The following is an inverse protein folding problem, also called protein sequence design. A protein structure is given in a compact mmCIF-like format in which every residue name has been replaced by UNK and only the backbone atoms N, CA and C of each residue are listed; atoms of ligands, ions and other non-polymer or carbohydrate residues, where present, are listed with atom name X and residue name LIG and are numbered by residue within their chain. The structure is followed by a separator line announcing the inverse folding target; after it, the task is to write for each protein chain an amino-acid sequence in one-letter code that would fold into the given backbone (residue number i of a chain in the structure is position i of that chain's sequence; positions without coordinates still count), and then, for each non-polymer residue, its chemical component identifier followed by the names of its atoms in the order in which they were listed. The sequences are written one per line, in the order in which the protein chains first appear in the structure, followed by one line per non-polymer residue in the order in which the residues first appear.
data_IF_816352370830
#
_entry.id   IF_816352370830
#
_cell.length_a   1.000
_cell.length_b   1.000
_cell.length_c   1.000
_cell.angle_alpha   90.00
_cell.angle_beta   90.00
_cell.angle_gamma   90.00
#
_symmetry.space_group_name_H-M   'P 1'
#
loop_
_entity.id
_entity.type
_entity.pdbx_description
1 polymer ?
#
# COMPACT_ATOMS: atom_id res chain seq x y z
N UNK A 1 -20.36 -5.50 9.25
CA UNK A 1 -20.48 -6.70 8.31
C UNK A 1 -19.88 -7.28 7.27
N UNK A 2 -18.58 -8.01 7.66
CA UNK A 2 -18.02 -8.46 6.69
C UNK A 2 -18.39 -9.47 5.32
N UNK A 3 -18.22 -8.38 3.85
CA UNK A 3 -18.78 -8.86 2.95
C UNK A 3 -18.18 -9.93 2.19
N UNK A 4 -18.69 -11.00 1.63
CA UNK A 4 -17.69 -12.29 0.92
C UNK A 4 -17.86 -11.76 -0.88
N UNK A 5 -16.78 -11.52 -1.69
CA UNK A 5 -17.13 -11.90 -3.00
C UNK A 5 -17.50 -12.77 -3.40
N UNK A 6 -18.36 -12.99 -4.73
CA UNK A 6 -18.70 -14.21 -4.86
C UNK A 6 -17.74 -15.27 -4.82
N UNK A 7 -16.61 -15.00 -5.40
CA UNK A 7 -15.88 -16.63 -5.26
C UNK A 7 -15.38 -17.27 -3.39
N UNK A 8 -16.43 -16.16 -2.66
CA UNK A 8 -15.64 -16.90 -1.08
C UNK A 8 -14.60 -15.61 -0.47
N UNK A 9 -14.05 -14.54 -0.97
CA UNK A 9 -12.91 -13.77 -0.76
C UNK A 9 -13.58 -12.71 -0.02
N UNK A 10 -12.98 -12.38 0.63
CA UNK A 10 -13.57 -10.58 1.73
C UNK A 10 -12.80 -9.89 0.96
N UNK A 11 -14.01 -8.98 0.09
CA UNK A 11 -13.75 -7.59 -0.48
C UNK A 11 -12.93 -6.52 1.01
N UNK A 12 -11.63 -6.29 0.94
CA UNK A 12 -10.86 -5.44 1.69
C UNK A 12 -9.82 -5.03 0.89
N UNK A 13 -9.59 -3.90 1.65
CA UNK A 13 -8.33 -3.07 1.29
C UNK A 13 -7.40 -3.87 1.52
N UNK A 14 -6.50 -3.73 0.46
CA UNK A 14 -5.04 -4.77 1.27
C UNK A 14 -3.89 -3.70 0.97
N UNK A 15 -2.98 -3.74 1.69
CA UNK A 15 -1.44 -3.44 1.61
C UNK A 15 -0.38 -4.31 1.54
N UNK A 16 0.48 -4.07 0.77
CA UNK A 16 2.08 -4.60 1.15
C UNK A 16 3.07 -3.63 1.53
N UNK A 17 3.31 -3.73 2.54
CA UNK A 17 4.80 -2.48 3.01
C UNK A 17 5.55 -3.43 3.25
N UNK A 18 6.55 -2.53 2.69
CA UNK A 18 7.70 -3.08 2.44
C UNK A 18 8.72 -1.58 3.19
N UNK A 19 9.64 -2.37 4.17
CA UNK A 19 10.52 -1.01 4.65
C UNK A 19 11.98 -1.27 3.42
N UNK A 20 12.22 0.27 3.04
CA UNK A 20 13.26 0.26 2.25
C UNK A 20 14.33 1.09 2.30
N UNK A 21 15.30 0.60 2.25
CA UNK A 21 16.32 2.57 2.02
C UNK A 21 16.01 2.90 1.30
N UNK A 22 15.78 2.34 0.02
CA UNK A 22 15.21 3.26 -1.20
C UNK A 22 13.94 3.01 -1.91
N UNK A 23 13.32 3.61 -2.77
CA UNK A 23 12.56 3.26 -3.95
C UNK A 23 12.37 4.28 -4.51
N UNK A 24 11.71 4.14 -6.06
CA UNK A 24 10.91 4.46 -6.98
C UNK A 24 9.99 4.31 -8.20
N UNK A 25 9.51 5.19 -8.58
CA UNK A 25 8.55 4.38 -9.63
C UNK A 25 8.82 5.18 -10.55
N UNK A 26 9.28 4.55 -11.59
CA UNK A 26 9.19 4.95 -13.08
C UNK A 26 7.93 4.58 -14.03
N UNK A 27 7.93 5.57 -15.17
CA UNK A 27 6.89 5.73 -16.49
C UNK A 27 7.19 5.67 -17.87
N UNK A 28 7.52 5.44 -18.29
CA UNK A 28 7.72 5.83 -20.36
C UNK A 28 9.64 6.39 -19.77
N UNK A 29 10.47 5.19 -18.97
CA UNK A 29 11.69 5.52 -18.35
C UNK A 29 12.37 6.68 -17.88
N UNK A 30 11.04 7.52 -17.14
CA UNK A 30 11.45 8.88 -16.62
C UNK A 30 10.76 8.73 -14.87
N UNK A 31 11.57 8.71 -14.05
CA UNK A 31 11.08 8.87 -12.43
C UNK A 31 9.89 9.40 -12.37
N UNK A 32 9.20 9.06 -11.77
CA UNK A 32 8.13 9.86 -11.55
C UNK A 32 8.16 10.51 -10.05
N UNK A 33 8.31 9.16 -9.09
CA UNK A 33 8.87 9.89 -7.47
C UNK A 33 10.09 8.55 -7.18
N UNK A 34 10.73 9.20 -5.87
CA UNK A 34 11.78 8.61 -5.73
C UNK A 34 12.16 8.93 -3.98
N UNK A 35 12.19 7.99 -2.82
CA UNK A 35 12.20 8.17 -1.59
C UNK A 35 13.56 7.76 -1.55
N UNK A 36 13.74 8.28 -0.07
CA UNK A 36 14.97 7.66 0.73
C UNK A 36 14.76 6.46 2.05
N UNK A 37 15.36 6.59 2.48
CA UNK A 37 14.97 5.36 4.13
C UNK A 37 13.48 5.43 4.18
N UNK A 38 12.47 4.49 4.41
CA UNK A 38 10.77 4.65 4.36
C UNK A 38 10.38 3.20 4.15
N UNK A 39 9.15 3.33 3.49
CA UNK A 39 8.27 2.87 3.47
C UNK A 39 7.54 2.54 1.67
N UNK A 40 7.92 1.14 1.08
CA UNK A 40 7.20 1.09 -0.25
C UNK A 40 5.71 0.79 0.09
N UNK A 41 4.38 1.15 -0.09
CA UNK A 41 3.63 1.10 0.04
C UNK A 41 2.87 0.15 -1.37
N UNK A 42 2.46 -0.72 -1.70
CA UNK A 42 1.44 -1.29 -2.26
C UNK A 42 0.36 -1.81 -2.18
N UNK A 43 -0.77 -1.03 -3.16
CA UNK A 43 -2.44 -0.73 -2.58
C UNK A 43 -3.50 -1.28 -3.45
N UNK A 44 -4.05 -2.28 -2.94
CA UNK A 44 -5.18 -2.68 -3.85
C UNK A 44 -6.43 -2.51 -2.75
N UNK A 45 -7.59 -2.10 -3.76
CA UNK A 45 -8.73 -1.47 -3.42
C UNK A 45 -9.85 -2.42 -3.92
N UNK A 46 -10.90 -2.93 -2.93
CA UNK A 46 -11.63 -3.51 -3.54
C UNK A 46 -13.18 -2.75 -3.28
N UNK A 47 -14.49 -3.54 -4.13
CA UNK A 47 -15.82 -2.62 -4.36
C UNK A 47 -16.36 -2.18 -3.12
N UNK A 48 -16.52 -2.60 -1.62
CA UNK A 48 -17.00 -2.42 -1.21
C UNK A 48 -15.94 -1.41 0.18
N UNK A 49 -15.08 -0.71 -0.43
CA UNK A 49 -13.94 -0.45 0.64
C UNK A 49 -14.41 1.23 0.20
N UNK A 50 -13.86 1.99 1.09
CA UNK A 50 -14.43 3.49 2.18
C UNK A 50 -13.43 4.14 2.42
N UNK A 51 -14.30 5.29 2.77
CA UNK A 51 -12.60 6.04 3.81
C UNK A 51 -12.63 5.49 5.13
N UNK A 52 -14.00 4.75 6.18
CA UNK A 52 -13.09 4.27 7.34
C UNK A 52 -12.36 3.01 6.95
N UNK A 53 -11.82 2.41 5.47
CA UNK A 53 -10.96 1.24 5.62
C UNK A 53 -9.32 2.30 5.68
N UNK A 54 -9.40 3.52 4.78
CA UNK A 54 -8.56 4.45 4.58
C UNK A 54 -8.12 4.93 6.11
N UNK A 55 -8.83 5.37 6.63
CA UNK A 55 -8.78 5.71 8.09
C UNK A 55 -7.73 4.88 9.11
N UNK A 56 -8.09 3.56 9.20
CA UNK A 56 -8.08 2.63 9.78
C UNK A 56 -6.55 2.21 9.16
N UNK A 57 -6.31 2.51 7.85
CA UNK A 57 -5.25 1.76 7.20
C UNK A 57 -4.14 2.59 7.21
N UNK A 58 -4.60 3.85 7.37
CA UNK A 58 -3.38 4.56 7.58
C UNK A 58 -2.60 5.14 8.77
N UNK A 59 -3.64 4.93 9.91
CA UNK A 59 -3.01 4.63 11.33
C UNK A 59 -2.42 3.59 11.93
N UNK A 60 -2.82 2.42 10.74
CA UNK A 60 -1.66 1.58 11.25
C UNK A 60 -0.36 1.34 10.53
N UNK A 61 -0.54 2.32 9.64
CA UNK A 61 0.63 2.17 8.65
C UNK A 61 1.71 3.01 9.27
N UNK A 62 1.12 4.21 9.75
CA UNK A 62 2.01 5.31 10.32
C UNK A 62 2.47 4.54 11.48
N UNK A 63 1.82 4.16 12.77
CA UNK A 63 2.05 3.73 13.92
C UNK A 63 2.91 2.22 13.56
N UNK A 64 2.93 1.36 13.09
CA UNK A 64 3.74 0.15 12.68
C UNK A 64 5.23 0.78 13.04
N UNK A 65 5.69 -0.23 13.99
CA UNK A 65 7.40 -0.29 14.69
C UNK A 65 7.75 -1.48 14.33
N UNK A 66 8.42 -1.04 12.97
CA UNK A 66 9.06 -1.71 12.08
C UNK A 66 10.77 -1.27 11.92
N UNK A 67 11.01 -0.18 12.55
CA UNK A 67 12.48 0.37 12.44
C UNK A 67 12.98 0.30 13.88
N UNK A 68 14.48 -0.02 13.45
CA UNK A 68 15.10 -0.16 14.41
C UNK A 68 15.27 1.01 15.40
N UNK A 69 15.46 0.58 16.72
CA UNK A 69 15.90 1.28 17.64
C UNK A 69 17.31 1.41 17.67
N UNK A 70 17.88 2.15 19.01
CA UNK A 70 19.29 2.18 19.19
C UNK A 70 19.65 0.60 19.49
N UNK A 71 18.73 -0.41 19.73
CA UNK A 71 19.26 -1.68 20.06
C UNK A 71 19.25 -2.49 19.19
N UNK A 72 18.78 -2.06 17.92
CA UNK A 72 18.62 -2.98 16.68
C UNK A 72 17.20 -3.44 16.81
N UNK A 73 16.10 -3.02 17.69
CA UNK A 73 15.07 -3.78 17.84
C UNK A 73 14.03 -2.98 16.90
N UNK A 74 12.94 -3.70 16.38
CA UNK A 74 11.85 -3.29 15.57
C UNK A 74 11.06 -2.51 16.59
N UNK A 75 10.97 -1.38 17.04
CA UNK A 75 10.60 -0.76 18.11
C UNK A 75 9.66 0.61 17.55
N UNK A 76 10.15 1.05 16.39
CA UNK A 76 10.13 2.49 15.81
C UNK A 76 9.61 2.55 14.65
N UNK A 77 8.33 3.78 14.48
CA UNK A 77 7.60 4.00 13.47
C UNK A 77 8.31 4.71 11.98
N UNK A 78 7.90 4.42 10.74
CA UNK A 78 8.00 5.43 10.17
C UNK A 78 7.82 6.76 10.35
N UNK A 79 7.05 6.86 11.27
CA UNK A 79 7.08 9.04 11.83
C UNK A 79 7.99 9.25 13.00
N UNK A 80 8.40 8.02 14.07
CA UNK A 80 9.23 8.21 14.90
C UNK A 80 10.97 8.87 14.14
N UNK A 81 11.01 7.58 12.80
CA UNK A 81 12.30 8.15 12.41
C UNK A 81 12.33 8.88 11.13
N UNK A 82 11.22 9.57 10.99
CA UNK A 82 10.80 10.86 9.94
C UNK A 82 11.40 10.52 8.52
N UNK A 83 10.72 8.99 8.57
CA UNK A 83 10.91 8.34 7.19
C UNK A 83 9.86 8.81 5.97
N UNK A 84 10.44 8.26 4.88
CA UNK A 84 9.29 8.79 3.74
C UNK A 84 8.38 7.67 3.14
N UNK A 85 7.79 7.88 2.59
CA UNK A 85 6.31 6.94 1.89
C UNK A 85 6.36 6.85 0.63
N UNK A 86 6.41 5.97 -0.31
CA UNK A 86 5.94 5.86 -1.85
C UNK A 86 4.57 5.22 -1.97
N UNK A 87 3.74 5.26 -2.37
CA UNK A 87 2.53 4.99 -2.57
C UNK A 87 1.75 4.19 -4.04
N UNK A 88 2.09 2.82 -4.29
CA UNK A 88 1.85 2.65 -5.49
C UNK A 88 0.32 1.73 -5.97
N UNK A 89 -0.37 1.71 -6.65
CA UNK A 89 -2.04 1.46 -7.04
C UNK A 89 -1.34 -0.30 -7.34
N UNK A 90 -2.04 -0.85 -6.76
CA UNK A 90 -2.02 -2.57 -7.08
C UNK A 90 -3.31 -3.65 -7.28
N UNK A 91 -3.67 -3.23 -8.17
CA UNK A 91 -5.46 -3.77 -8.52
C UNK A 91 -4.95 -5.64 -7.96
N UNK A 92 -3.96 -5.91 -9.01
CA UNK A 92 -3.20 -7.10 -8.65
C UNK A 92 -3.56 -7.94 -7.30
N UNK A 93 -3.13 -6.87 -6.56
CA UNK A 93 -3.33 -7.56 -4.93
C UNK A 93 -4.70 -8.49 -4.77
N UNK A 94 -5.95 -8.22 -5.30
CA UNK A 94 -7.19 -8.30 -5.20
C UNK A 94 -7.42 -10.14 -6.40
N UNK A 95 -6.11 -10.28 -6.53
CA UNK A 95 -6.25 -11.11 -7.68
C UNK A 95 -6.90 -12.28 -6.56
N UNK A 96 -8.09 -13.22 -7.57
CA UNK A 96 -8.28 -14.74 -6.96
C UNK A 96 -7.08 -15.31 -8.21
N UNK A 97 -6.98 -16.93 -7.05
CA UNK A 97 -6.00 -17.98 -7.70
C UNK A 97 -6.92 -19.15 -7.77
N UNK A 98 -7.82 -19.40 -6.83
CA UNK A 98 -8.30 -20.56 -6.79
C UNK A 98 -8.59 -21.07 -7.89
N UNK A 99 -9.12 -20.97 -9.04
CA UNK A 99 -9.42 -21.79 -10.62
C UNK A 99 -8.36 -21.63 -11.35
N UNK A 100 -7.91 -22.74 -11.53
CA UNK A 100 -6.48 -22.94 -13.11
C UNK A 100 -5.89 -21.22 -12.66
N UNK A 101 -5.05 -21.04 -13.56
CA UNK A 101 -3.55 -20.99 -13.85
C UNK A 101 -3.62 -19.01 -14.25
N UNK A 102 -4.93 -18.90 -14.73
CA UNK A 102 -5.29 -17.25 -14.87
C UNK A 102 -5.85 -16.66 -13.54
N UNK A 103 -5.00 -15.59 -13.18
CA UNK A 103 -5.72 -14.60 -11.88
C UNK A 103 -6.63 -14.29 -12.45
N UNK A 104 -8.24 -13.89 -11.58
CA UNK A 104 -8.98 -13.03 -11.34
C UNK A 104 -9.00 -11.81 -10.34
N UNK A 105 -9.51 -10.73 -11.66
CA UNK A 105 -9.22 -9.49 -10.97
C UNK A 105 -11.11 -9.07 -10.45
N UNK A 106 -12.03 -9.87 -10.42
CA UNK A 106 -13.20 -9.73 -9.87
C UNK A 106 -13.28 -8.70 -8.74
N UNK A 107 -12.33 -9.23 -8.07
CA UNK A 107 -12.65 -8.41 -5.80
C UNK A 107 -11.67 -6.86 -6.46
N UNK A 108 -11.33 -6.70 -7.62
CA UNK A 108 -10.85 -5.75 -7.53
C UNK A 108 -11.78 -4.11 -7.84
N UNK A 109 -12.09 -2.80 -7.00
CA UNK A 109 -12.59 -1.95 -7.29
C UNK A 109 -12.26 -1.56 -9.02
N UNK A 110 -13.59 -1.38 -9.98
CA UNK A 110 -13.23 -0.25 -10.97
C UNK A 110 -12.64 1.29 -10.73
N UNK A 111 -12.41 1.59 -11.46
CA UNK A 111 -11.69 2.91 -11.88
C UNK A 111 -12.71 4.36 -11.10
N UNK A 112 -13.76 4.22 -10.68
CA UNK A 112 -14.43 5.26 -10.37
C UNK A 112 -14.65 5.04 -8.98
N UNK A 113 -14.35 3.71 -7.79
CA UNK A 113 -14.23 3.24 -6.82
C UNK A 113 -12.91 3.78 -6.67
N UNK A 114 -11.65 3.17 -7.22
CA UNK A 114 -10.36 2.88 -6.60
C UNK A 114 -9.66 4.43 -6.67
N UNK A 115 -9.36 5.38 -8.13
CA UNK A 115 -8.80 6.69 -7.90
C UNK A 115 -9.49 7.31 -7.19
N UNK A 116 -10.31 8.08 -6.96
CA UNK A 116 -10.66 8.53 -6.08
C UNK A 116 -10.07 7.87 -4.48
N UNK A 117 -10.59 7.03 -4.16
CA UNK A 117 -10.07 6.33 -3.05
C UNK A 117 -8.13 6.03 -2.74
N UNK A 118 -7.75 5.74 -3.77
CA UNK A 118 -6.33 6.05 -3.60
C UNK A 118 -5.74 7.39 -4.11
N UNK A 119 -6.13 8.57 -3.91
CA UNK A 119 -6.00 9.47 -3.83
C UNK A 119 -6.40 9.90 -2.42
N UNK A 120 -7.04 9.55 -2.07
CA UNK A 120 -7.89 10.03 -0.59
C UNK A 120 -6.69 9.10 0.38
N UNK A 121 -6.31 8.28 -0.06
CA UNK A 121 -5.11 7.70 0.68
C UNK A 121 -3.96 8.19 0.84
N UNK A 122 -3.75 8.24 -0.25
CA UNK A 122 -2.21 9.37 -0.14
C UNK A 122 -2.22 10.48 0.98
N UNK A 123 -3.30 11.70 0.44
CA UNK A 123 -3.38 12.18 1.15
C UNK A 123 -3.64 11.95 2.42
N UNK A 124 -4.35 10.94 2.91
CA UNK A 124 -3.93 10.83 4.30
C UNK A 124 -3.26 10.56 4.87
N UNK A 125 -2.33 9.60 4.52
CA UNK A 125 -1.45 9.09 5.00
C UNK A 125 0.23 10.45 4.68
N UNK A 126 -0.12 11.25 4.07
CA UNK A 126 1.05 12.96 3.93
C UNK A 126 0.95 13.28 5.17
N UNK A 127 -0.72 13.38 5.90
CA UNK A 127 -0.87 13.84 6.53
C UNK A 127 -0.21 13.05 8.28
N UNK A 128 -0.78 12.13 8.09
CA UNK A 128 -0.42 11.14 9.37
C UNK A 128 1.35 11.27 9.39
N UNK A 129 2.24 11.32 8.25
CA UNK A 129 3.69 11.02 8.61
C UNK A 129 4.29 12.56 8.19
N UNK A 130 3.50 13.89 8.06
CA UNK A 130 4.14 14.86 8.32
C UNK A 130 4.66 15.76 7.17
N UNK A 131 4.45 14.99 6.06
CA UNK A 131 5.07 15.33 4.51
C UNK A 131 4.38 14.52 3.56
N UNK A 132 4.54 15.10 2.21
CA UNK A 132 4.06 14.75 1.16
C UNK A 132 4.80 13.03 0.87
N UNK A 133 3.63 12.33 0.44
CA UNK A 133 3.84 10.39 0.17
C UNK A 133 4.25 10.89 -1.67
N UNK A 134 5.46 9.83 -1.93
CA UNK A 134 5.84 9.99 -3.51
C UNK A 134 4.62 9.12 -4.17
N UNK A 135 4.32 9.53 -5.06
CA UNK A 135 2.44 8.69 -5.89
C UNK A 135 3.28 8.03 -6.77
N UNK A 136 2.88 7.20 -7.55
CA UNK A 136 2.78 6.58 -9.19
C UNK A 136 1.60 7.24 -10.00
N UNK A 137 0.97 6.95 -10.86
CA UNK A 137 0.25 7.40 -11.59
C UNK A 137 -0.73 5.97 -11.99
N UNK A 138 -2.19 5.80 -11.53
CA UNK A 138 -2.91 4.94 -11.38
C UNK A 138 -2.94 4.58 -13.15
N UNK A 139 -3.30 3.47 -13.10
CA UNK A 139 -3.50 2.60 -14.70
C UNK A 139 -2.34 2.98 -15.52
N UNK A 140 -0.97 3.40 -15.00
CA UNK A 140 -0.08 3.69 -16.21
C UNK A 140 0.79 2.24 -16.01
N UNK A 141 1.81 1.91 -17.12
CA UNK A 141 2.42 0.85 -16.94
C UNK A 141 3.89 1.66 -16.26
N UNK A 142 4.09 1.21 -14.85
CA UNK A 142 4.96 1.42 -14.13
C UNK A 142 6.26 0.56 -13.56
N UNK A 143 7.53 1.10 -13.64
CA UNK A 143 8.56 0.33 -12.95
C UNK A 143 9.38 0.92 -11.61
N UNK A 144 8.53 -0.34 -10.67
CA UNK A 144 8.87 0.20 -9.45
C UNK A 144 10.34 -0.40 -9.03
N UNK A 145 10.98 -0.12 -8.90
CA UNK A 145 12.53 -0.70 -8.00
C UNK A 145 12.63 -0.08 -6.42
N UNK A 146 13.30 -1.06 -5.72
CA UNK A 146 13.24 -0.80 -4.24
C UNK A 146 14.70 -2.02 -3.84
N UNK A 147 15.03 -1.04 -3.09
CA UNK A 147 16.11 -2.06 -1.79
C UNK A 147 15.08 -2.36 -0.96
N UNK A 148 14.60 -3.56 -0.37
CA UNK A 148 13.94 -3.67 0.67
C UNK A 148 15.40 -3.90 2.21
N UNK A 149 14.89 -3.38 2.79
CA UNK A 149 16.08 -3.44 3.70
C UNK A 149 15.74 -4.25 4.66
N UNK A 150 16.05 -5.37 5.50
CA UNK A 150 15.47 -6.13 6.11
C UNK A 150 15.75 -7.78 5.77
N UNK A 151 15.13 -8.29 5.08
CA UNK A 151 13.91 -8.05 4.71
C UNK A 151 12.75 -7.83 5.29
N UNK A 152 11.64 -6.84 5.35
CA UNK A 152 10.72 -6.46 6.02
C UNK A 152 9.47 -6.23 5.11
N UNK A 153 8.77 -7.29 5.42
CA UNK A 153 7.44 -7.01 4.21
C UNK A 153 6.23 -7.68 5.14
N UNK A 154 4.82 -6.29 5.04
CA UNK A 154 4.22 -6.85 5.96
C UNK A 154 2.88 -6.90 4.89
N UNK A 155 1.62 -7.77 5.39
CA UNK A 155 0.45 -7.53 4.55
C UNK A 155 -0.67 -7.39 5.28
N UNK A 156 -1.40 -6.79 5.07
CA UNK A 156 -2.43 -5.70 6.33
C UNK A 156 -3.54 -5.98 4.86
N UNK A 157 -4.63 -6.61 5.69
CA UNK A 157 -6.30 -6.32 4.94
C UNK A 157 -6.74 -5.69 5.81
N UNK A 158 -8.00 -4.87 5.66
CA UNK A 158 -8.82 -4.30 6.47
C UNK A 158 -9.42 -4.99 7.02
N UNK A 159 -10.28 -5.79 6.73
CA UNK A 159 -11.40 -6.49 6.82
C UNK A 159 -11.40 -7.91 7.33
N UNK A 160 -10.06 -8.22 7.44
CA UNK A 160 -9.32 -9.52 8.16
C UNK A 160 -9.41 -9.43 9.46
N UNK A 161 -9.23 -9.79 10.39
CA UNK A 161 -9.09 -9.59 11.99
C UNK A 161 -8.19 -10.56 12.54
#
# INVERSE_FOLDING_TARGET
MIKFAPDGLINSMRAVIQRVSSASVAIGGAVKSAIGPGLLILLGIGHEDGREDIDWLVKKIAGLRIFNDEAGVMNRSVTDVEGEALVVSQFTLMASTRKGNRPSYIGAAGHDVAIPLYGQFCEALSTAIGHPVGTGEFGADMQVSLVNDGPVTICIDTKKV
#
